data_IF_089066364233
#
_entry.id   IF_089066364233
#
_cell.length_a   1.000
_cell.length_b   1.000
_cell.length_c   1.000
_cell.angle_alpha   90.00
_cell.angle_beta   90.00
_cell.angle_gamma   90.00
#
_symmetry.space_group_name_H-M   'P 1'
#
loop_
_entity.id
_entity.type
_entity.pdbx_description
1 polymer ?
#
# COMPACT_ATOMS: atom_id res chain seq x y z
N UNK A 1 -15.38 17.95 60.45
CA UNK A 1 -15.65 17.45 58.88
C UNK A 1 -14.00 17.34 58.74
N UNK A 2 -13.42 16.80 58.54
CA UNK A 2 -11.76 17.34 58.30
C UNK A 2 -11.99 16.48 57.14
N UNK A 3 -11.94 17.05 55.76
CA UNK A 3 -11.61 16.40 54.19
C UNK A 3 -10.12 16.12 53.96
N UNK A 4 -9.26 14.91 53.62
CA UNK A 4 -8.59 14.55 53.22
C UNK A 4 -8.20 14.61 52.21
N UNK A 5 -6.68 15.36 51.90
CA UNK A 5 -6.68 15.34 50.36
C UNK A 5 -5.26 14.42 50.01
N UNK A 6 -5.74 13.44 49.24
CA UNK A 6 -5.03 12.52 49.09
C UNK A 6 -3.53 12.90 48.20
N UNK A 7 -2.69 12.22 48.49
CA UNK A 7 -1.09 12.44 48.13
C UNK A 7 -1.16 11.76 47.03
N UNK A 8 -2.20 11.01 46.31
CA UNK A 8 -1.72 9.68 45.56
C UNK A 8 -1.79 10.20 43.53
N UNK A 9 -1.81 11.17 43.21
CA UNK A 9 -1.46 11.46 42.03
C UNK A 9 0.21 12.13 41.67
N UNK A 10 0.73 10.87 41.15
CA UNK A 10 2.16 11.09 40.72
C UNK A 10 1.70 12.81 39.93
N UNK A 11 2.04 13.86 39.75
CA UNK A 11 2.38 14.75 38.99
C UNK A 11 3.37 14.42 37.90
N UNK A 12 2.85 14.35 37.08
CA UNK A 12 3.54 13.59 35.44
C UNK A 12 3.83 15.03 34.82
N UNK A 13 4.74 15.53 35.49
CA UNK A 13 5.69 16.90 34.72
C UNK A 13 6.59 16.10 34.14
N UNK A 14 6.14 15.99 32.70
CA UNK A 14 7.13 15.45 31.70
C UNK A 14 6.77 16.96 30.53
N UNK A 15 7.13 17.97 30.61
CA UNK A 15 6.93 18.69 29.78
C UNK A 15 8.19 18.30 28.51
N UNK A 16 7.40 17.99 27.46
CA UNK A 16 7.70 16.59 26.75
C UNK A 16 8.27 18.15 25.49
N UNK A 17 9.31 18.89 25.79
CA UNK A 17 10.09 19.40 24.36
C UNK A 17 10.00 18.20 22.73
N UNK A 18 8.78 18.35 22.72
CA UNK A 18 9.13 17.87 21.16
C UNK A 18 8.79 18.87 20.48
N UNK A 19 10.00 19.13 19.75
CA UNK A 19 9.90 20.28 18.95
C UNK A 19 8.56 19.55 17.44
N UNK A 20 7.75 20.21 17.29
CA UNK A 20 6.53 19.97 16.43
C UNK A 20 7.09 20.46 15.28
N UNK A 21 7.77 19.72 14.70
CA UNK A 21 8.33 19.55 13.54
C UNK A 21 7.33 19.45 12.42
N UNK A 22 6.69 20.75 11.73
CA UNK A 22 5.30 20.84 10.97
C UNK A 22 5.66 19.95 9.64
N UNK A 23 5.66 18.50 9.85
CA UNK A 23 5.27 17.26 9.21
C UNK A 23 4.86 17.52 7.87
N UNK A 24 3.77 18.70 7.58
CA UNK A 24 3.06 18.71 6.24
C UNK A 24 3.92 19.79 5.31
N UNK A 25 4.49 20.85 6.32
CA UNK A 25 5.25 21.75 5.22
C UNK A 25 6.47 20.70 4.61
N UNK A 26 7.11 20.29 5.67
CA UNK A 26 8.03 19.41 4.93
C UNK A 26 7.71 18.99 4.33
N UNK A 27 6.81 17.50 4.02
CA UNK A 27 6.63 16.95 3.94
C UNK A 27 6.08 17.05 1.88
N UNK A 28 5.31 18.44 1.70
CA UNK A 28 5.15 18.97 0.77
C UNK A 28 6.73 19.48 -0.34
N UNK A 29 7.33 19.69 0.79
CA UNK A 29 9.06 19.91 0.06
C UNK A 29 9.67 18.71 -0.41
N UNK A 30 9.60 17.79 0.65
CA UNK A 30 10.01 16.33 -0.01
C UNK A 30 9.47 15.83 -1.14
N UNK A 31 8.40 15.87 -1.13
CA UNK A 31 8.02 14.93 -2.36
C UNK A 31 8.15 16.17 -3.60
N UNK A 32 8.11 17.77 -3.75
CA UNK A 32 8.50 18.22 -5.10
C UNK A 32 9.68 18.13 -4.90
N UNK A 33 10.65 18.15 -3.60
CA UNK A 33 11.96 17.87 -4.04
C UNK A 33 12.63 15.83 -4.95
N UNK A 34 11.33 15.39 -4.12
CA UNK A 34 11.43 14.02 -4.92
C UNK A 34 11.49 13.72 -6.30
N UNK A 35 10.30 14.60 -7.07
CA UNK A 35 10.30 14.62 -7.84
C UNK A 35 11.20 15.56 -8.95
N UNK A 36 11.66 16.46 -8.27
CA UNK A 36 12.60 17.18 -9.11
C UNK A 36 14.12 16.26 -9.35
N UNK A 37 14.82 15.73 -8.16
CA UNK A 37 15.83 14.87 -8.41
C UNK A 37 15.80 13.48 -9.31
N UNK A 38 14.25 13.42 -9.22
CA UNK A 38 13.84 11.96 -9.95
C UNK A 38 14.06 12.18 -11.37
N UNK A 39 13.61 13.83 -11.95
CA UNK A 39 14.34 14.13 -13.34
C UNK A 39 15.35 13.90 -14.06
N UNK A 40 15.17 13.88 -15.28
CA UNK A 40 16.90 13.82 -16.09
C UNK A 40 17.06 15.71 -16.30
N UNK A 41 16.04 16.33 -16.45
CA UNK A 41 15.70 17.64 -16.32
C UNK A 41 16.87 18.67 -14.98
N UNK A 42 17.22 18.04 -13.87
CA UNK A 42 17.93 18.51 -12.62
C UNK A 42 19.22 18.22 -13.30
N UNK A 43 19.94 16.86 -14.05
CA UNK A 43 21.18 16.97 -14.30
C UNK A 43 22.21 17.83 -15.54
N UNK A 44 20.80 18.20 -16.80
CA UNK A 44 21.02 18.63 -17.26
C UNK A 44 21.35 20.52 -16.65
N UNK A 45 20.11 21.10 -16.05
CA UNK A 45 20.25 22.37 -15.52
C UNK A 45 21.47 21.94 -14.71
N UNK A 46 22.48 21.57 -14.09
CA UNK A 46 23.36 20.92 -13.29
C UNK A 46 24.90 21.84 -14.29
N UNK A 47 24.47 20.63 -15.63
CA UNK A 47 25.37 20.55 -16.06
C UNK A 47 26.00 21.50 -17.04
N UNK A 48 24.98 22.65 -17.38
CA UNK A 48 24.77 23.81 -17.76
C UNK A 48 25.39 24.97 -16.87
N UNK A 49 25.20 24.74 -15.91
CA UNK A 49 25.71 25.52 -14.83
C UNK A 49 26.77 25.73 -14.65
N UNK A 50 27.29 24.29 -14.08
CA UNK A 50 28.76 23.41 -13.74
C UNK A 50 29.99 24.40 -15.21
N UNK A 51 29.15 23.94 -16.19
CA UNK A 51 29.67 24.41 -17.73
C UNK A 51 30.02 25.85 -18.06
N UNK A 52 28.74 26.85 -17.68
CA UNK A 52 28.29 28.39 -18.28
C UNK A 52 29.80 28.86 -16.97
N UNK A 53 29.51 27.78 -15.34
CA UNK A 53 30.40 29.25 -14.71
C UNK A 53 32.14 28.51 -14.82
N UNK A 54 32.52 27.40 -15.75
CA UNK A 54 33.72 26.93 -16.40
C UNK A 54 34.01 28.05 -16.92
N UNK A 55 33.27 28.76 -18.34
CA UNK A 55 33.48 29.23 -19.46
C UNK A 55 33.36 30.93 -19.07
N UNK A 56 32.46 30.69 -18.26
CA UNK A 56 32.45 32.24 -17.63
C UNK A 56 34.13 32.67 -17.34
N UNK A 57 34.57 31.98 -16.37
CA UNK A 57 36.33 31.73 -15.59
C UNK A 57 37.19 31.52 -16.23
N UNK A 58 36.79 30.84 -17.78
CA UNK A 58 37.89 30.76 -18.83
C UNK A 58 38.02 31.72 -19.92
N UNK A 59 36.51 32.45 -20.08
CA UNK A 59 36.88 33.54 -20.74
C UNK A 59 36.68 34.38 -20.33
N UNK A 60 36.63 34.94 -18.99
CA UNK A 60 37.07 36.54 -18.51
C UNK A 60 38.26 37.10 -18.21
N UNK A 61 38.80 38.68 -18.74
CA UNK A 61 39.86 38.85 -18.92
C UNK A 61 40.32 38.69 -17.14
N UNK A 62 41.82 38.51 -16.98
CA UNK A 62 42.07 38.34 -15.26
C UNK A 62 41.86 39.06 -14.54
N UNK A 63 41.25 40.21 -14.38
CA UNK A 63 40.84 41.05 -13.57
C UNK A 63 39.38 41.01 -13.12
N UNK A 64 38.61 40.21 -14.15
CA UNK A 64 37.14 39.84 -13.88
C UNK A 64 36.83 38.29 -13.26
N UNK A 65 38.27 37.43 -13.03
CA UNK A 65 37.99 36.13 -12.86
C UNK A 65 37.76 35.75 -11.59
N UNK A 66 36.70 35.75 -10.98
CA UNK A 66 36.33 34.81 -9.59
C UNK A 66 36.94 33.88 -9.19
N UNK A 67 37.35 32.85 -9.89
CA UNK A 67 37.38 31.34 -10.07
C UNK A 67 38.75 30.98 -10.35
N UNK A 68 39.67 31.60 -10.79
CA UNK A 68 41.09 30.83 -11.68
C UNK A 68 41.22 29.21 -11.64
N UNK A 69 41.69 28.37 -12.40
CA UNK A 69 42.13 26.87 -12.32
C UNK A 69 42.88 27.07 -11.05
N UNK A 70 42.55 25.86 -9.91
CA UNK A 70 41.62 24.86 -10.34
C UNK A 70 40.17 24.98 -9.34
N UNK A 71 39.12 26.44 -9.83
CA UNK A 71 37.98 26.33 -9.65
C UNK A 71 37.64 26.56 -8.29
N UNK A 72 38.62 26.36 -7.12
CA UNK A 72 38.59 26.17 -5.46
C UNK A 72 37.13 27.00 -4.79
N UNK A 73 36.13 27.99 -5.86
CA UNK A 73 35.11 27.78 -4.90
C UNK A 73 33.77 27.47 -5.80
N UNK A 74 34.06 26.74 -7.09
CA UNK A 74 32.87 25.52 -7.21
C UNK A 74 32.81 24.43 -6.74
N UNK A 75 34.20 23.86 -6.26
CA UNK A 75 34.57 23.03 -5.34
C UNK A 75 33.67 22.72 -3.96
N UNK A 76 34.03 23.70 -3.24
CA UNK A 76 33.17 24.68 -2.30
C UNK A 76 31.97 24.52 -2.04
N UNK A 77 31.41 24.86 -3.47
CA UNK A 77 29.66 25.20 -3.32
C UNK A 77 29.47 23.75 -3.70
N UNK A 78 29.74 22.52 -4.41
CA UNK A 78 29.54 21.74 -4.82
C UNK A 78 29.58 20.55 -3.67
N UNK A 79 31.24 20.93 -2.92
CA UNK A 79 31.40 20.17 -1.93
C UNK A 79 29.85 20.41 -0.62
N UNK A 80 29.52 21.60 -0.24
CA UNK A 80 28.70 22.18 0.69
C UNK A 80 27.42 21.51 -0.05
N UNK A 81 27.07 21.61 -1.15
CA UNK A 81 25.55 21.06 -1.84
C UNK A 81 25.48 19.39 -1.58
N UNK A 82 26.33 18.47 -1.45
CA UNK A 82 26.31 17.35 -1.50
C UNK A 82 26.34 16.91 -0.02
N UNK A 83 27.00 18.08 0.85
CA UNK A 83 26.78 17.69 2.43
C UNK A 83 25.36 17.96 2.77
N UNK A 84 24.40 19.36 2.08
CA UNK A 84 23.46 19.53 2.58
C UNK A 84 22.14 18.78 1.90
N UNK A 85 22.55 17.80 1.19
CA UNK A 85 22.22 17.15 0.24
C UNK A 85 21.55 15.61 1.06
N UNK A 86 22.66 15.03 1.68
CA UNK A 86 22.46 14.20 2.44
C UNK A 86 21.39 14.01 3.37
N UNK A 87 21.35 14.69 4.49
CA UNK A 87 20.42 14.89 5.67
C UNK A 87 19.06 15.00 4.81
N UNK A 88 18.98 15.73 3.94
CA UNK A 88 17.51 16.44 3.31
C UNK A 88 16.99 14.50 2.28
N UNK A 89 17.55 14.07 2.39
CA UNK A 89 17.43 13.08 1.41
C UNK A 89 17.18 11.64 2.41
N UNK A 90 17.82 11.72 3.15
CA UNK A 90 17.68 10.90 4.08
C UNK A 90 16.12 11.12 5.45
N UNK A 91 16.17 12.24 5.47
CA UNK A 91 14.59 12.66 6.07
C UNK A 91 13.55 12.15 4.84
N UNK A 92 13.83 12.59 3.59
CA UNK A 92 12.62 12.02 2.12
C UNK A 92 12.45 10.59 2.09
N UNK A 93 13.62 9.95 2.73
CA UNK A 93 13.91 8.18 2.52
C UNK A 93 12.80 7.82 4.07
N UNK A 94 13.35 8.52 5.32
CA UNK A 94 12.49 8.25 6.43
C UNK A 94 10.81 8.17 6.03
N UNK A 95 10.68 9.30 5.32
CA UNK A 95 8.98 9.73 5.04
C UNK A 95 8.68 8.53 4.07
N UNK A 96 9.28 7.91 3.09
CA UNK A 96 8.89 7.41 2.31
C UNK A 96 8.79 5.76 2.86
N UNK A 97 9.88 5.16 3.99
CA UNK A 97 9.87 4.15 5.07
C UNK A 97 8.50 4.07 5.41
N UNK A 98 8.36 5.13 5.93
CA UNK A 98 7.26 5.31 6.87
C UNK A 98 6.15 4.86 6.26
N UNK A 99 5.86 5.50 5.02
CA UNK A 99 4.41 5.27 4.15
C UNK A 99 4.92 3.73 3.92
N UNK A 100 5.75 3.06 3.01
CA UNK A 100 6.08 1.80 2.49
C UNK A 100 5.75 0.93 3.71
N UNK A 101 5.68 0.97 5.08
CA UNK A 101 5.28 0.56 6.50
C UNK A 101 4.33 0.27 6.60
N UNK A 102 3.09 1.51 6.51
CA UNK A 102 1.92 1.56 6.27
C UNK A 102 1.13 0.87 5.69
N UNK A 103 1.84 0.64 3.98
CA UNK A 103 1.08 0.30 2.98
C UNK A 103 0.94 -1.75 3.31
N UNK A 104 2.86 -2.00 3.85
CA UNK A 104 2.65 -3.32 3.90
C UNK A 104 1.67 -3.50 5.31
N UNK A 105 1.63 -3.07 6.25
CA UNK A 105 0.81 -3.21 7.09
C UNK A 105 -0.71 -3.60 6.63
N UNK A 106 -1.47 -3.14 5.71
CA UNK A 106 -3.04 -2.98 5.08
C UNK A 106 -2.70 -4.10 4.33
N UNK A 107 -1.85 -4.37 3.47
CA UNK A 107 -1.60 -5.21 2.72
C UNK A 107 -1.30 -6.38 3.18
N UNK A 108 -0.84 -7.00 4.70
CA UNK A 108 -1.05 -7.89 5.78
C UNK A 108 -2.79 -8.18 5.88
N UNK A 109 -3.50 -7.09 6.69
CA UNK A 109 -4.59 -7.30 6.83
C UNK A 109 -5.54 -7.64 6.07
N UNK A 110 -5.43 -7.10 4.86
CA UNK A 110 -6.04 -7.14 3.73
C UNK A 110 -5.94 -8.93 3.54
N UNK A 111 -4.69 -9.93 3.53
CA UNK A 111 -4.31 -10.45 3.37
C UNK A 111 -5.21 -11.82 3.98
N UNK A 112 -5.18 -11.54 5.59
CA UNK A 112 -5.65 -12.21 6.46
C UNK A 112 -7.02 -12.15 6.12
N UNK A 113 -7.72 -11.38 5.68
CA UNK A 113 -9.27 -11.16 5.77
C UNK A 113 -9.21 -12.01 4.36
N UNK A 114 -8.99 -12.00 3.56
CA UNK A 114 -8.98 -12.67 2.28
C UNK A 114 -8.68 -14.06 2.93
N UNK A 115 -7.82 -14.50 3.28
CA UNK A 115 -7.55 -16.23 3.53
C UNK A 115 -9.11 -16.37 4.29
N UNK A 116 -9.35 -15.53 5.24
CA UNK A 116 -10.50 -16.01 6.28
C UNK A 116 -12.06 -16.04 5.03
N UNK A 117 -11.93 -14.96 3.89
CA UNK A 117 -12.67 -14.95 3.21
C UNK A 117 -12.98 -16.52 2.52
N UNK A 118 -11.60 -16.84 2.09
CA UNK A 118 -11.29 -18.46 1.15
C UNK A 118 -11.82 -19.54 1.68
N UNK A 119 -11.69 -19.34 3.33
CA UNK A 119 -11.91 -20.54 4.39
C UNK A 119 -13.53 -20.58 4.09
N UNK A 120 -14.21 -19.35 4.36
CA UNK A 120 -15.58 -19.21 4.62
C UNK A 120 -15.74 -19.97 3.16
N UNK A 121 -15.54 -19.04 2.21
CA UNK A 121 -16.61 -19.52 1.04
C UNK A 121 -16.11 -21.80 0.83
N UNK A 122 -14.68 -21.69 0.90
CA UNK A 122 -14.60 -23.20 0.73
C UNK A 122 -15.60 -24.08 1.42
N UNK A 123 -16.04 -23.67 2.87
CA UNK A 123 -16.43 -24.02 3.66
C UNK A 123 -18.06 -24.50 3.35
N UNK A 124 -18.58 -23.22 2.50
CA UNK A 124 -19.64 -23.05 2.27
C UNK A 124 -19.87 -23.54 0.95
N UNK A 125 -19.10 -23.76 0.21
CA UNK A 125 -18.97 -25.09 -0.73
C UNK A 125 -18.83 -26.27 -0.51
N UNK A 126 -18.00 -26.46 0.21
CA UNK A 126 -18.48 -27.78 1.00
C UNK A 126 -19.74 -28.07 1.66
N UNK A 127 -20.53 -27.48 1.87
CA UNK A 127 -21.92 -27.59 2.20
C UNK A 127 -22.78 -27.69 1.51
N UNK A 128 -22.54 -26.91 0.26
CA UNK A 128 -23.75 -26.99 -0.77
C UNK A 128 -23.50 -28.31 -1.50
N UNK A 129 -21.86 -28.49 -1.93
CA UNK A 129 -21.64 -30.22 -2.24
C UNK A 129 -22.23 -31.12 -1.74
N UNK A 130 -22.05 -31.38 -0.59
CA UNK A 130 -23.25 -31.98 0.33
C UNK A 130 -24.54 -32.26 0.33
N UNK A 131 -25.13 -31.22 0.41
CA UNK A 131 -26.66 -30.63 0.09
C UNK A 131 -26.76 -31.36 -1.34
N UNK A 132 -26.22 -31.18 -1.95
CA UNK A 132 -26.60 -31.23 -3.56
C UNK A 132 -26.24 -32.80 -3.77
N UNK A 133 -25.16 -33.51 -3.13
CA UNK A 133 -24.68 -34.92 -2.73
C UNK A 133 -25.74 -35.81 -2.63
N UNK A 134 -26.17 -34.93 -1.44
CA UNK A 134 -27.88 -35.89 -0.68
C UNK A 134 -28.78 -35.59 -1.82
N UNK A 135 -28.87 -35.00 -2.42
CA UNK A 135 -30.51 -34.70 -3.53
C UNK A 135 -30.12 -34.79 -4.87
N UNK A 136 -29.18 -35.71 -5.18
CA UNK A 136 -28.77 -36.19 -6.78
C UNK A 136 -27.90 -37.48 -6.25
N UNK A 137 -28.49 -38.29 -5.12
CA UNK A 137 -27.78 -39.30 -4.90
C UNK A 137 -28.33 -40.63 -5.78
N UNK A 138 -27.86 -41.52 -6.51
CA UNK A 138 -28.48 -42.24 -7.60
C UNK A 138 -29.46 -43.11 -7.16
N UNK A 139 -30.03 -43.23 -5.70
CA UNK A 139 -30.87 -43.77 -5.47
C UNK A 139 -31.71 -43.50 -5.76
N UNK A 140 -31.91 -42.07 -5.12
CA UNK A 140 -32.93 -41.21 -4.98
C UNK A 140 -33.95 -40.88 -6.37
N UNK A 141 -32.30 -40.85 -7.03
CA UNK A 141 -33.11 -40.58 -8.74
C UNK A 141 -33.63 -41.93 -9.21
N UNK A 142 -33.08 -42.96 -8.92
CA UNK A 142 -33.53 -44.49 -9.53
C UNK A 142 -34.99 -44.22 -8.32
N UNK A 143 -35.26 -44.29 -7.15
CA UNK A 143 -36.68 -44.15 -6.72
C UNK A 143 -37.70 -43.46 -6.97
N UNK A 144 -37.15 -41.89 -7.46
CA UNK A 144 -37.97 -41.07 -8.49
C UNK A 144 -38.77 -41.63 -9.88
N UNK A 145 -37.86 -41.66 -10.52
CA UNK A 145 -37.67 -42.62 -11.70
C UNK A 145 -38.49 -43.76 -11.97
N UNK A 146 -38.15 -44.64 -10.70
CA UNK A 146 -39.27 -45.66 -10.73
C UNK A 146 -40.51 -45.70 -10.21
N UNK A 147 -40.94 -44.44 -9.33
CA UNK A 147 -42.44 -44.07 -8.93
C UNK A 147 -42.72 -43.78 -10.16
N UNK A 148 -42.63 -43.03 -10.73
CA UNK A 148 -43.04 -42.06 -11.66
C UNK A 148 -43.02 -43.55 -13.02
N UNK A 149 -42.22 -43.73 -13.00
CA UNK A 149 -42.48 -44.91 -14.32
C UNK A 149 -43.78 -46.44 -13.96
N UNK A 150 -43.86 -46.85 -12.29
CA UNK A 150 -45.20 -47.47 -11.71
C UNK A 150 -46.19 -46.62 -11.72
N UNK A 151 -46.60 -45.05 -12.18
CA UNK A 151 -47.36 -44.79 -12.01
C UNK A 151 -47.98 -44.18 -13.17
N UNK A 152 -46.95 -44.33 -14.24
CA UNK A 152 -47.42 -44.42 -15.84
C UNK A 152 -48.00 -45.46 -15.88
N UNK A 153 -47.06 -47.05 -15.46
CA UNK A 153 -47.63 -48.02 -15.95
C UNK A 153 -49.10 -48.42 -15.67
N UNK A 154 -49.13 -47.92 -14.17
CA UNK A 154 -50.85 -47.63 -13.69
C UNK A 154 -52.25 -47.25 -14.29
N UNK A 155 -51.43 -45.82 -14.72
CA UNK A 155 -52.89 -45.34 -15.38
C UNK A 155 -52.96 -46.22 -16.95
N UNK A 156 -51.72 -46.88 -17.56
CA UNK A 156 -51.84 -47.23 -18.51
C UNK A 156 -52.71 -48.75 -18.82
N UNK A 157 -52.88 -49.59 -17.25
CA UNK A 157 -53.35 -50.37 -17.47
C UNK A 157 -55.01 -50.42 -16.59
N UNK A 158 -54.53 -49.22 -16.25
CA UNK A 158 -56.19 -48.74 -15.91
C UNK A 158 -57.23 -48.22 -17.42
N UNK A 159 -56.81 -47.12 -18.30
CA UNK A 159 -57.08 -47.29 -19.38
C UNK A 159 -57.31 -48.33 -20.44
N UNK A 160 -56.94 -49.61 -20.68
CA UNK A 160 -56.56 -50.55 -20.50
C UNK A 160 -57.93 -51.49 -20.15
N UNK A 161 -58.20 -51.27 -18.71
CA UNK A 161 -59.45 -51.79 -18.42
C UNK A 161 -60.62 -51.04 -18.60
N UNK A 162 -60.59 -49.76 -18.69
CA UNK A 162 -61.97 -49.07 -19.09
C UNK A 162 -62.28 -49.35 -20.88
N UNK A 163 -61.19 -50.13 -21.49
CA UNK A 163 -61.45 -49.92 -22.98
C UNK A 163 -62.35 -51.48 -23.19
N UNK A 164 -62.24 -52.25 -21.96
CA UNK A 164 -62.88 -53.43 -21.78
C UNK A 164 -64.39 -54.15 -21.33
N UNK A 165 -65.20 -52.61 -20.94
CA UNK A 165 -66.58 -52.65 -20.53
C UNK A 165 -67.54 -51.84 -21.53
#
# INVERSE_FOLDING_TARGET
MARNYGLDTPRQTRRSLRPHIDSEAFGRLSERFARFLGTARFLVYMTVFVLSWVVWNFTAPVDLRFDDYPFIFLTLILSLQASYAAPLILLAQNRQADRDRIQINEDREQNERSIADTEYLTRELASLRNSLGEVATRDFMRSELSDLAQEISKELRRDSQSDSQ
#
